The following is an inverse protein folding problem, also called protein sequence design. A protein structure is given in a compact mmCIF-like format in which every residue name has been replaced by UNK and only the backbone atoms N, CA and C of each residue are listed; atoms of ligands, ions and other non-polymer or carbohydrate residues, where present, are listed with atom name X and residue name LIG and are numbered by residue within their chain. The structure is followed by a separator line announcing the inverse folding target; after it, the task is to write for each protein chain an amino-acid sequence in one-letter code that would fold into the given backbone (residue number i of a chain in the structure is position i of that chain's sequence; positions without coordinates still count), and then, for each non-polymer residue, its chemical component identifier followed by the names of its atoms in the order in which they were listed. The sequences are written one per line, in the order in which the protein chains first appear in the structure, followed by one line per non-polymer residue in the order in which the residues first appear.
data_IF_177999355759
#
_entry.id   IF_177999355759
#
_cell.length_a   1.000
_cell.length_b   1.000
_cell.length_c   1.000
_cell.angle_alpha   90.00
_cell.angle_beta   90.00
_cell.angle_gamma   90.00
#
_symmetry.space_group_name_H-M   'P 1'
#
loop_
_entity.id
_entity.type
_entity.pdbx_description
1 polymer ?
#
# COMPACT_ATOMS: atom_id res chain seq x y z
N UNK A 1 48.11 -12.79 15.13
CA UNK A 1 46.47 -12.49 15.06
C UNK A 1 46.06 -12.35 13.80
N UNK A 2 45.63 -12.91 12.61
CA UNK A 2 45.67 -12.34 11.33
C UNK A 2 43.83 -12.93 10.80
N UNK A 3 42.96 -12.58 11.79
CA UNK A 3 41.80 -13.52 11.90
C UNK A 3 40.96 -12.36 10.47
N UNK A 4 41.35 -11.22 10.63
CA UNK A 4 40.71 -9.78 9.66
C UNK A 4 41.68 -10.74 8.50
N UNK A 5 42.77 -10.95 8.34
CA UNK A 5 43.41 -10.86 6.67
C UNK A 5 43.00 -12.08 6.49
N UNK A 6 42.57 -13.08 7.27
CA UNK A 6 41.99 -14.91 7.04
C UNK A 6 41.12 -15.08 6.32
N UNK A 7 39.87 -13.87 6.85
CA UNK A 7 38.31 -13.74 6.72
C UNK A 7 38.42 -12.75 5.62
N UNK A 8 39.35 -11.97 5.03
CA UNK A 8 39.16 -10.83 3.72
C UNK A 8 39.52 -12.07 2.87
N UNK A 9 40.94 -12.82 2.95
CA UNK A 9 41.24 -13.96 2.18
C UNK A 9 40.37 -14.69 1.20
N UNK A 10 40.00 -15.61 2.38
CA UNK A 10 38.74 -16.43 1.92
C UNK A 10 37.38 -15.88 1.15
N UNK A 11 36.94 -14.34 1.55
CA UNK A 11 36.05 -14.41 0.95
C UNK A 11 36.51 -13.66 -0.48
N UNK A 12 37.55 -13.27 -0.74
CA UNK A 12 38.23 -13.07 -1.72
C UNK A 12 38.72 -14.12 -2.92
N UNK A 13 38.63 -15.66 -2.16
CA UNK A 13 38.58 -16.71 -2.44
C UNK A 13 37.34 -16.90 -3.05
N UNK A 14 36.47 -17.06 -2.31
CA UNK A 14 34.62 -16.77 -2.80
C UNK A 14 34.25 -16.09 -3.71
N UNK A 15 34.68 -14.89 -4.13
CA UNK A 15 34.00 -13.94 -4.98
C UNK A 15 34.89 -14.13 -6.19
N UNK A 16 36.29 -14.64 -6.05
CA UNK A 16 36.87 -15.00 -7.60
C UNK A 16 35.82 -16.55 -8.11
N UNK A 17 35.70 -17.45 -7.17
CA UNK A 17 35.13 -18.27 -7.91
C UNK A 17 33.64 -17.90 -8.03
N UNK A 18 32.95 -16.94 -7.86
CA UNK A 18 31.82 -16.34 -8.05
C UNK A 18 32.31 -15.70 -9.36
N UNK A 19 33.51 -14.86 -9.65
CA UNK A 19 33.59 -14.26 -10.91
C UNK A 19 33.85 -14.90 -12.47
N UNK A 20 34.72 -16.69 -12.01
CA UNK A 20 34.53 -17.39 -12.75
C UNK A 20 33.46 -18.01 -13.29
N UNK A 21 32.77 -18.20 -12.90
CA UNK A 21 31.13 -18.30 -13.89
C UNK A 21 30.26 -17.39 -13.48
N UNK A 22 30.91 -16.10 -13.96
CA UNK A 22 29.73 -14.96 -14.36
C UNK A 22 28.24 -15.02 -14.79
N UNK A 23 28.26 -16.12 -15.59
CA UNK A 23 27.23 -16.23 -16.53
C UNK A 23 26.10 -17.37 -15.62
N UNK A 24 26.42 -18.03 -14.79
CA UNK A 24 25.60 -18.98 -13.97
C UNK A 24 24.94 -17.67 -13.02
N UNK A 25 26.34 -16.57 -11.85
CA UNK A 25 26.09 -16.14 -11.27
C UNK A 25 24.73 -14.58 -11.62
N UNK A 26 25.14 -13.94 -13.03
CA UNK A 26 23.99 -13.28 -13.50
C UNK A 26 22.43 -13.56 -13.62
N UNK A 27 22.55 -15.09 -14.23
CA UNK A 27 20.90 -15.93 -14.50
C UNK A 27 20.31 -15.35 -12.97
N UNK A 28 21.09 -16.36 -12.05
CA UNK A 28 20.69 -16.63 -10.60
C UNK A 28 20.22 -15.14 -10.29
N UNK A 29 20.90 -14.09 -10.60
CA UNK A 29 20.86 -12.92 -9.41
C UNK A 29 19.27 -11.98 -10.70
N UNK A 30 19.11 -12.36 -11.73
CA UNK A 30 17.75 -11.72 -12.81
C UNK A 30 16.96 -12.68 -12.47
N UNK A 31 17.32 -13.77 -12.43
CA UNK A 31 15.62 -14.50 -11.76
C UNK A 31 15.80 -13.73 -10.04
N UNK A 32 16.25 -13.77 -9.26
CA UNK A 32 15.50 -13.87 -7.77
C UNK A 32 15.31 -12.11 -7.70
N UNK A 33 16.31 -11.13 -8.72
CA UNK A 33 15.99 -9.70 -8.53
C UNK A 33 14.48 -9.61 -9.21
N UNK A 34 14.37 -10.19 -10.26
CA UNK A 34 12.75 -10.05 -10.92
C UNK A 34 11.49 -10.72 -9.67
N UNK A 35 11.92 -11.93 -9.35
CA UNK A 35 11.07 -12.31 -8.65
C UNK A 35 10.67 -11.69 -6.99
N UNK A 36 11.51 -10.58 -6.62
CA UNK A 36 11.60 -9.80 -5.46
C UNK A 36 10.92 -8.40 -5.94
N UNK A 37 11.30 -7.95 -7.37
CA UNK A 37 10.65 -6.96 -7.68
C UNK A 37 9.19 -6.89 -8.36
N UNK A 38 8.93 -7.98 -8.72
CA UNK A 38 7.70 -8.37 -8.47
C UNK A 38 6.55 -8.23 -7.05
N UNK A 39 7.19 -9.03 -6.34
CA UNK A 39 6.53 -9.05 -4.89
C UNK A 39 5.94 -7.82 -3.93
N UNK A 40 7.64 -7.26 -4.32
CA UNK A 40 7.60 -5.44 -3.69
C UNK A 40 6.54 -4.62 -4.97
N UNK A 41 6.53 -4.63 -5.82
CA UNK A 41 5.35 -3.91 -6.24
C UNK A 41 4.01 -4.20 -5.89
N UNK A 42 3.15 -5.45 -6.16
CA UNK A 42 2.54 -6.21 -5.33
C UNK A 42 2.07 -5.76 -4.58
N UNK A 43 2.73 -5.39 -3.08
CA UNK A 43 3.07 -4.97 -1.93
C UNK A 43 2.73 -3.14 -2.04
N UNK A 44 3.77 -2.55 -2.59
CA UNK A 44 3.15 -0.97 -2.97
C UNK A 44 1.69 -0.73 -3.56
N UNK A 45 1.69 -1.62 -4.30
CA UNK A 45 -0.02 -1.76 -4.82
C UNK A 45 -1.27 -1.74 -3.91
N UNK A 46 -0.93 -2.82 -2.84
CA UNK A 46 -2.08 -2.96 -1.77
C UNK A 46 -1.74 -1.57 -0.63
N UNK A 47 -0.39 -1.68 -0.14
CA UNK A 47 -0.36 -0.81 0.61
C UNK A 47 -0.58 0.85 0.28
N UNK A 48 -0.24 1.08 -1.25
CA UNK A 48 -0.87 2.26 -1.57
C UNK A 48 -2.45 2.36 -1.51
N UNK A 49 -3.10 1.04 -2.14
CA UNK A 49 -4.79 1.30 -2.23
C UNK A 49 -5.38 1.51 -0.67
N UNK A 50 -4.57 0.36 0.36
CA UNK A 50 -5.16 0.50 1.56
C UNK A 50 -5.01 2.00 2.35
N UNK A 51 -3.77 2.39 2.21
CA UNK A 51 -3.34 4.20 2.50
C UNK A 51 -4.52 4.83 1.78
N UNK A 52 -4.76 5.14 0.45
CA UNK A 52 -6.16 5.52 -0.68
C UNK A 52 -7.56 5.44 0.15
N UNK A 53 -7.65 4.27 0.49
CA UNK A 53 -8.91 3.88 1.21
C UNK A 53 -9.21 4.35 2.51
N UNK A 54 -8.30 4.42 3.59
CA UNK A 54 -8.21 4.67 4.99
C UNK A 54 -7.84 6.18 4.82
N UNK A 55 -7.32 6.85 4.16
CA UNK A 55 -6.68 8.30 3.99
C UNK A 55 -7.65 9.74 3.42
N UNK A 56 -8.52 9.17 2.69
CA UNK A 56 -10.40 9.99 2.46
C UNK A 56 -11.11 9.53 3.84
N UNK A 57 -10.93 9.35 4.96
CA UNK A 57 -11.72 8.71 6.06
C UNK A 57 -11.51 9.99 6.96
N UNK A 58 -12.29 10.93 6.84
CA UNK A 58 -12.56 12.03 7.61
C UNK A 58 -13.72 11.73 9.02
N UNK A 59 -12.98 11.98 10.14
CA UNK A 59 -13.77 11.40 10.91
C UNK A 59 -14.96 12.27 11.38
N UNK A 60 -14.85 13.62 10.84
CA UNK A 60 -16.10 14.25 10.63
C UNK A 60 -17.49 14.47 9.84
N UNK A 61 -17.12 13.14 8.45
CA UNK A 61 -17.65 13.11 7.47
C UNK A 61 -18.33 12.10 7.38
N UNK A 62 -20.23 12.08 7.51
CA UNK A 62 -20.62 10.88 6.89
C UNK A 62 -20.66 10.74 5.83
N UNK A 63 -20.71 9.90 5.15
CA UNK A 63 -20.97 9.26 3.25
C UNK A 63 -22.48 8.47 3.50
N UNK A 64 -23.73 8.65 2.72
CA UNK A 64 -24.78 8.08 2.73
C UNK A 64 -24.56 8.01 1.30
N UNK A 65 -25.26 6.32 1.47
CA UNK A 65 -24.93 5.81 -0.21
C UNK A 65 -26.77 5.46 0.11
N UNK A 66 -27.21 5.43 -1.39
CA UNK A 66 -29.08 4.80 -1.30
C UNK A 66 -28.45 3.12 -1.70
N UNK A 67 -29.30 2.29 -0.87
CA UNK A 67 -29.54 0.52 -0.78
C UNK A 67 -29.75 0.28 -2.51
N UNK A 68 -28.10 -0.24 -3.01
CA UNK A 68 -28.65 -0.83 -4.28
C UNK A 68 -28.55 -0.07 -5.64
N UNK A 69 -27.89 1.23 -5.35
CA UNK A 69 -27.02 2.46 -6.43
C UNK A 69 -25.51 1.94 -6.12
N UNK A 70 -25.23 1.38 -7.33
CA UNK A 70 -23.76 1.74 -7.48
C UNK A 70 -22.97 2.62 -7.71
N UNK A 71 -22.10 3.13 -6.64
CA UNK A 71 -21.87 4.66 -6.47
C UNK A 71 -21.78 5.81 -7.37
N UNK A 72 -21.86 5.34 -8.91
CA UNK A 72 -22.34 6.40 -10.19
C UNK A 72 -24.12 7.13 -10.23
N UNK A 73 -24.71 6.10 -9.69
CA UNK A 73 -26.43 6.22 -9.55
C UNK A 73 -26.87 6.25 -8.31
N UNK A 74 -26.26 7.21 -7.18
CA UNK A 74 -26.84 7.51 -6.13
C UNK A 74 -27.55 8.78 -6.08
N UNK A 75 -28.84 9.45 -6.56
CA UNK A 75 -29.64 10.28 -6.18
C UNK A 75 -30.39 10.23 -5.02
N UNK A 76 -29.77 10.76 -3.99
CA UNK A 76 -30.69 11.45 -2.70
C UNK A 76 -31.43 12.12 -2.89
N UNK A 77 -32.49 12.18 -2.60
CA UNK A 77 -33.37 13.48 -2.33
C UNK A 77 -33.57 14.36 -1.35
N UNK A 78 -33.37 15.88 -2.33
CA UNK A 78 -33.41 16.71 -0.59
C UNK A 78 -33.85 16.45 0.48
N UNK A 79 -35.19 15.66 0.57
CA UNK A 79 -35.94 15.52 1.48
C UNK A 79 -35.56 14.59 1.97
N UNK A 80 -34.55 13.48 1.70
CA UNK A 80 -34.10 11.88 2.73
C UNK A 80 -32.57 12.96 2.71
N UNK A 81 -32.13 13.69 2.68
CA UNK A 81 -31.50 14.56 3.47
C UNK A 81 -31.46 15.41 4.36
N UNK A 82 -32.67 15.78 4.25
CA UNK A 82 -32.94 16.76 5.55
C UNK A 82 -33.60 15.87 6.77
N UNK A 83 -33.77 14.29 6.21
CA UNK A 83 -34.06 13.51 7.21
C UNK A 83 -32.86 12.64 7.65
N UNK A 84 -31.76 12.65 7.39
CA UNK A 84 -30.88 12.28 7.37
C UNK A 84 -30.13 13.00 8.12
N UNK A 85 -30.30 14.31 7.92
CA UNK A 85 -29.79 15.31 8.65
C UNK A 85 -29.96 15.40 10.47
N UNK A 86 -31.42 14.94 10.67
CA UNK A 86 -31.93 14.89 11.95
C UNK A 86 -31.77 13.91 12.40
N UNK A 87 -31.16 12.74 11.73
CA UNK A 87 -30.87 11.90 12.32
C UNK A 87 -29.83 12.00 14.34
N UNK A 88 -30.26 11.08 15.35
CA UNK A 88 -29.51 11.02 16.65
C UNK A 88 -28.22 10.73 16.01
N UNK A 89 -27.19 11.61 15.86
CA UNK A 89 -26.03 10.89 15.89
C UNK A 89 -25.14 11.77 14.88
N UNK A 90 -25.56 12.91 14.20
CA UNK A 90 -24.74 13.50 13.46
C UNK A 90 -24.42 15.37 14.22
N UNK A 91 -23.44 15.88 14.57
CA UNK A 91 -22.64 16.56 15.38
C UNK A 91 -23.24 17.73 14.23
N UNK A 92 -23.63 18.62 15.09
CA UNK A 92 -24.17 20.36 14.23
C UNK A 92 -23.23 20.92 14.73
N UNK A 93 -22.80 21.63 13.42
CA UNK A 93 -21.60 22.46 13.37
C UNK A 93 -21.95 23.97 14.31
N UNK A 94 -21.15 24.45 14.35
CA UNK A 94 -21.22 26.18 14.97
C UNK A 94 -22.42 27.05 14.64
N UNK A 95 -22.61 26.80 13.12
CA UNK A 95 -23.39 27.35 12.55
C UNK A 95 -25.35 26.79 12.26
N UNK A 96 -25.08 25.77 13.54
CA UNK A 96 -25.95 25.45 13.47
C UNK A 96 -26.64 24.56 12.17
N UNK A 97 -26.08 23.55 11.65
CA UNK A 97 -26.19 22.84 10.12
C UNK A 97 -25.39 21.86 10.69
N UNK A 98 -26.16 20.22 10.26
CA UNK A 98 -24.53 19.15 10.07
C UNK A 98 -23.54 19.57 8.68
#
# INVERSE_FOLDING_TARGET
MNFLRQSTALLRLNLGGLAARSGAVLTILVGVTCAVGVLVSMLAMGTGAHRQALGDVRDDVAVVVSRGSGDLDSSVSRDQATTVADLPGIALGSDGKP
#
